data_IF_068504861599
#
_entry.id   IF_068504861599
#
_cell.length_a   1.000
_cell.length_b   1.000
_cell.length_c   1.000
_cell.angle_alpha   90.00
_cell.angle_beta   90.00
_cell.angle_gamma   90.00
#
_symmetry.space_group_name_H-M   'P 1'
#
loop_
_entity.id
_entity.type
_entity.pdbx_description
1 polymer ?
#
# COMPACT_ATOMS: atom_id res chain seq x y z
N UNK A 1 -2.12 -19.12 11.53
CA UNK A 1 -1.43 -17.72 10.95
C UNK A 1 -1.72 -17.85 9.65
N UNK A 2 -2.72 -16.63 9.34
CA UNK A 2 -2.82 -16.21 8.19
C UNK A 2 -2.05 -16.21 7.16
N UNK A 3 -2.22 -16.29 5.61
CA UNK A 3 -1.50 -15.87 5.05
C UNK A 3 -0.78 -14.44 4.74
N UNK A 4 -1.29 -13.22 5.21
CA UNK A 4 -1.01 -11.95 5.72
C UNK A 4 0.18 -12.42 6.36
N UNK A 5 -0.23 -12.82 7.62
CA UNK A 5 0.87 -12.78 9.34
C UNK A 5 2.20 -13.74 8.29
N UNK A 6 1.51 -14.63 7.73
CA UNK A 6 3.01 -15.39 7.05
C UNK A 6 3.71 -14.38 5.75
N UNK A 7 3.35 -13.76 4.90
CA UNK A 7 3.97 -12.93 4.51
C UNK A 7 4.95 -11.66 5.16
N UNK A 8 4.34 -11.05 6.24
CA UNK A 8 4.40 -10.03 6.88
C UNK A 8 6.22 -10.59 7.90
N UNK A 9 5.79 -11.77 8.40
CA UNK A 9 6.85 -12.48 8.99
C UNK A 9 8.09 -13.17 7.77
N UNK A 10 8.20 -12.96 7.01
CA UNK A 10 8.72 -13.08 5.75
C UNK A 10 9.65 -12.16 5.29
N UNK A 11 8.78 -11.48 5.31
CA UNK A 11 9.52 -9.80 4.94
C UNK A 11 10.11 -9.16 6.28
N UNK A 12 9.64 -9.05 7.60
CA UNK A 12 10.47 -9.10 8.79
C UNK A 12 11.48 -9.54 8.82
N UNK A 13 12.03 -10.63 8.60
CA UNK A 13 12.80 -11.80 8.32
C UNK A 13 14.24 -10.67 7.84
N UNK A 14 14.00 -10.24 6.04
CA UNK A 14 14.18 -9.23 5.53
C UNK A 14 14.52 -8.18 5.51
N UNK A 15 14.06 -7.55 6.39
CA UNK A 15 13.89 -5.85 6.32
C UNK A 15 14.34 -5.73 8.30
N UNK A 16 14.26 -6.64 9.04
CA UNK A 16 14.62 -6.35 10.21
C UNK A 16 15.35 -6.94 10.98
N UNK A 17 15.86 -8.01 9.97
CA UNK A 17 16.58 -9.14 10.60
C UNK A 17 16.38 -9.84 11.91
N UNK A 18 14.99 -9.82 12.04
CA UNK A 18 14.15 -10.59 13.20
C UNK A 18 12.74 -10.59 12.89
N UNK A 19 12.09 -11.78 13.33
CA UNK A 19 10.29 -12.41 12.37
C UNK A 19 9.95 -12.82 14.18
N UNK A 20 9.69 -12.02 15.16
CA UNK A 20 8.95 -12.15 16.07
C UNK A 20 7.64 -11.82 16.13
N UNK A 21 6.47 -12.79 16.50
CA UNK A 21 5.26 -12.56 17.08
C UNK A 21 4.86 -11.19 16.84
N UNK A 22 5.66 -10.51 17.76
CA UNK A 22 5.56 -8.35 18.27
C UNK A 22 5.21 -7.81 17.27
N UNK A 23 6.28 -8.14 15.91
CA UNK A 23 6.63 -7.30 14.75
C UNK A 23 5.10 -7.92 14.04
N UNK A 24 4.98 -8.93 13.56
CA UNK A 24 3.66 -9.64 12.66
C UNK A 24 2.24 -8.33 13.36
N UNK A 25 2.29 -8.41 14.83
CA UNK A 25 0.93 -7.76 15.11
C UNK A 25 1.28 -6.16 15.46
N UNK A 26 2.46 -5.56 15.71
CA UNK A 26 3.00 -4.47 15.59
C UNK A 26 2.29 -3.99 13.96
N UNK A 27 2.53 -4.95 12.99
CA UNK A 27 2.64 -4.34 11.32
C UNK A 27 1.21 -4.49 10.71
N UNK A 28 0.36 -5.72 11.45
CA UNK A 28 -1.10 -5.69 11.45
C UNK A 28 -1.55 -4.55 12.25
N UNK A 29 -1.39 -4.10 13.53
CA UNK A 29 -2.39 -3.11 13.71
C UNK A 29 -2.15 -2.07 12.83
N UNK A 30 -0.57 -1.69 12.83
CA UNK A 30 -0.33 -0.10 12.18
C UNK A 30 -1.53 0.11 10.82
N UNK A 31 -0.91 -0.95 9.66
CA UNK A 31 -1.74 -1.68 8.41
C UNK A 31 -3.09 -1.19 8.97
N UNK A 32 -3.79 -2.07 9.98
CA UNK A 32 -5.44 -1.86 10.30
C UNK A 32 -5.74 -0.50 10.28
N UNK A 33 -4.76 0.62 11.06
CA UNK A 33 -5.12 1.98 11.92
C UNK A 33 -4.39 2.81 10.92
N UNK A 34 -3.64 2.60 9.73
CA UNK A 34 -3.00 3.27 8.72
C UNK A 34 -4.17 4.08 7.92
N UNK A 35 -3.94 5.55 7.19
CA UNK A 35 -5.05 5.90 6.33
C UNK A 35 -4.74 5.89 4.86
N UNK A 36 -2.93 5.81 4.85
CA UNK A 36 -2.58 5.30 3.51
C UNK A 36 -1.02 4.21 3.36
N UNK A 37 -1.11 3.79 2.59
CA UNK A 37 0.25 3.02 2.36
C UNK A 37 1.55 3.64 2.89
N UNK A 38 1.91 4.82 2.21
CA UNK A 38 2.90 5.50 2.80
C UNK A 38 2.63 6.13 4.41
N UNK A 39 1.60 6.40 5.04
CA UNK A 39 1.53 6.37 6.23
C UNK A 39 1.94 5.02 7.55
N UNK A 40 1.11 3.90 6.39
CA UNK A 40 2.16 2.78 6.96
C UNK A 40 3.48 2.76 6.72
N UNK A 41 3.89 2.98 5.59
CA UNK A 41 5.61 2.89 5.41
C UNK A 41 6.30 4.14 6.52
N UNK A 42 6.11 4.97 6.79
CA UNK A 42 6.36 6.12 7.73
C UNK A 42 6.69 5.35 9.49
N UNK A 43 5.38 4.42 9.81
CA UNK A 43 5.65 4.11 10.99
C UNK A 43 6.12 2.90 10.96
N UNK A 44 6.10 2.08 10.37
CA UNK A 44 7.98 0.87 10.01
C UNK A 44 8.96 1.09 10.03
N UNK A 45 8.97 2.61 8.96
CA UNK A 45 10.67 3.37 8.77
C UNK A 45 10.94 3.65 10.37
N UNK A 46 10.65 4.03 10.68
CA UNK A 46 10.60 5.08 12.24
C UNK A 46 10.93 3.85 12.94
N UNK A 47 10.42 2.31 13.35
CA UNK A 47 10.78 1.51 13.31
C UNK A 47 12.26 0.34 13.04
N UNK A 48 12.66 1.07 11.76
CA UNK A 48 13.63 0.44 11.46
C UNK A 48 13.77 0.03 10.01
N UNK A 49 12.43 0.01 9.63
CA UNK A 49 12.32 -0.26 8.02
C UNK A 49 13.01 0.78 6.87
N UNK A 50 13.92 -0.42 5.86
CA UNK A 50 15.12 0.50 5.27
C UNK A 50 14.42 1.53 4.12
N UNK A 51 14.82 2.48 3.89
CA UNK A 51 13.86 3.47 2.79
C UNK A 51 14.11 2.83 1.25
N UNK A 52 13.56 1.57 0.56
CA UNK A 52 13.85 1.09 -0.42
C UNK A 52 12.06 0.66 -0.93
N UNK A 53 12.74 0.67 -2.60
CA UNK A 53 11.71 0.54 -3.06
C UNK A 53 10.94 -0.72 -2.59
N UNK A 54 11.90 -2.16 -2.30
CA UNK A 54 10.80 -3.56 -1.67
C UNK A 54 9.86 -2.68 -0.20
N UNK A 55 10.53 -2.10 0.68
CA UNK A 55 9.80 -1.63 1.85
C UNK A 55 8.74 -0.70 1.44
N UNK A 56 8.71 -0.23 0.40
CA UNK A 56 7.37 0.90 0.13
C UNK A 56 6.11 0.01 -0.47
N UNK A 57 6.82 -1.18 -1.62
CA UNK A 57 5.89 -2.63 -1.97
C UNK A 57 5.39 -3.18 -1.16
N UNK A 58 6.35 -3.77 0.40
CA UNK A 58 5.90 -4.18 1.34
C UNK A 58 4.40 -3.55 2.26
N UNK A 59 5.00 -2.22 2.51
CA UNK A 59 3.70 -1.26 2.83
C UNK A 59 2.59 -1.56 2.02
N UNK A 60 2.77 -1.39 0.78
CA UNK A 60 1.58 -1.33 -0.22
C UNK A 60 0.86 -3.01 -0.15
N UNK A 61 1.46 -4.04 0.02
CA UNK A 61 1.18 -4.88 -0.19
C UNK A 61 -0.05 -5.37 1.11
N UNK A 62 1.09 -5.33 2.49
CA UNK A 62 0.40 -5.15 3.88
C UNK A 62 -0.75 -4.31 4.11
N UNK A 63 -1.08 -3.62 3.66
CA UNK A 63 -1.80 -1.92 3.55
C UNK A 63 -3.02 -2.74 2.85
N UNK A 64 -3.01 -3.18 1.59
CA UNK A 64 -3.97 -4.06 0.67
C UNK A 64 -4.69 -5.13 1.18
N UNK A 65 -3.67 -6.17 1.76
CA UNK A 65 -4.72 -7.43 2.52
C UNK A 65 -4.98 -6.82 3.89
N UNK A 66 -4.83 -6.11 4.84
CA UNK A 66 -5.14 -5.89 6.03
C UNK A 66 -6.72 -5.44 5.78
N UNK A 67 -6.94 -6.72 7.37
CA UNK A 67 -9.01 -6.56 7.54
C UNK A 67 -9.14 -4.84 7.62
N UNK A 68 -9.58 -4.37 6.86
CA UNK A 68 -9.51 -3.06 6.74
C UNK A 68 -11.34 -2.60 6.74
N UNK A 69 -11.87 -2.42 7.94
CA UNK A 69 -13.30 -2.00 8.13
C UNK A 69 -14.09 -1.08 6.80
N UNK A 70 -13.88 -1.46 5.52
CA UNK A 70 -14.37 -0.78 4.03
C UNK A 70 -15.58 -2.00 3.61
N UNK A 71 -16.37 -1.79 3.86
CA UNK A 71 -17.61 -2.73 2.92
C UNK A 71 -16.94 -3.46 2.02
N UNK A 72 -17.73 -4.48 2.71
CA UNK A 72 -17.35 -5.60 1.44
C UNK A 72 -17.33 -5.37 0.04
N UNK A 73 -16.03 -5.61 -0.73
CA UNK A 73 -16.58 -5.85 -2.22
C UNK A 73 -15.67 -7.32 -2.64
N UNK A 74 -15.87 -8.08 -3.56
CA UNK A 74 -14.94 -8.84 -4.01
C UNK A 74 -14.27 -8.74 -4.48
N UNK A 75 -13.38 -9.72 -4.17
CA UNK A 75 -11.87 -10.28 -5.07
C UNK A 75 -12.41 -10.27 -6.87
N UNK A 76 -11.51 -8.97 -7.10
CA UNK A 76 -10.99 -9.20 -8.40
C UNK A 76 -10.49 -7.72 -8.95
N UNK A 77 -9.89 -6.74 -8.48
CA UNK A 77 -9.54 -5.55 -8.73
C UNK A 77 -8.00 -4.85 -8.39
N UNK A 78 -7.62 -6.10 -8.12
CA UNK A 78 -5.90 -5.69 -7.59
C UNK A 78 -5.07 -4.58 -9.01
N UNK A 79 -5.94 -4.93 -10.15
CA UNK A 79 -5.45 -4.25 -11.62
C UNK A 79 -5.61 -2.66 -11.60
N UNK A 80 -6.91 -2.20 -10.92
CA UNK A 80 -7.39 -1.26 -11.00
C UNK A 80 -7.05 0.21 -10.52
N UNK A 81 -6.03 0.18 -9.69
CA UNK A 81 -5.87 1.19 -8.39
C UNK A 81 -4.25 1.99 -8.98
N UNK A 82 -3.60 1.56 -10.28
CA UNK A 82 -2.42 2.31 -10.74
C UNK A 82 -3.44 3.07 -11.77
N UNK A 83 -4.55 3.58 -11.89
CA UNK A 83 -5.23 4.03 -12.99
C UNK A 83 -5.81 5.40 -12.31
N UNK A 84 -5.73 5.92 -10.93
CA UNK A 84 -6.07 7.27 -10.66
C UNK A 84 -5.44 8.17 -10.91
N UNK A 85 -3.79 8.00 -10.93
CA UNK A 85 -2.97 9.38 -10.93
C UNK A 85 -2.30 9.70 -12.41
N UNK A 86 -2.40 8.64 -13.58
CA UNK A 86 -2.41 9.17 -15.08
C UNK A 86 -3.69 9.94 -15.75
N UNK A 87 -4.57 9.29 -15.31
CA UNK A 87 -5.92 9.60 -16.22
C UNK A 87 -6.23 11.10 -16.58
N UNK A 88 -5.72 11.42 -14.70
CA UNK A 88 -5.97 13.80 -14.89
C UNK A 88 -5.22 14.28 -15.99
N UNK A 89 -3.84 13.49 -16.62
CA UNK A 89 -2.89 14.50 -17.71
C UNK A 89 -3.32 14.18 -18.77
N UNK A 90 -3.96 13.10 -19.21
CA UNK A 90 -4.61 13.03 -20.70
C UNK A 90 -6.04 14.00 -20.95
N UNK A 91 -6.87 14.22 -20.03
CA UNK A 91 -7.97 14.58 -19.77
C UNK A 91 -7.75 16.71 -20.07
N UNK A 92 -6.80 16.68 -19.94
CA UNK A 92 -6.17 18.39 -20.08
C UNK A 92 -5.78 18.84 -21.26
N UNK A 93 -5.52 17.90 -22.19
CA UNK A 93 -4.88 18.07 -23.77
C UNK A 93 -6.64 18.04 -24.60
N UNK A 94 -7.31 17.35 -24.12
CA UNK A 94 -8.14 17.18 -24.92
C UNK A 94 -9.83 18.21 -25.34
N UNK A 95 -9.40 19.05 -23.85
CA UNK A 95 -10.25 20.44 -24.05
C UNK A 95 -9.45 21.65 -24.04
N UNK A 96 -8.26 21.81 -24.48
CA UNK A 96 -7.31 22.95 -25.11
C UNK A 96 -7.70 22.86 -26.50
N UNK A 97 -8.18 22.28 -27.70
CA UNK A 97 -8.20 22.10 -28.72
C UNK A 97 -9.82 22.02 -29.96
N UNK A 98 -10.71 22.62 -28.70
CA UNK A 98 -12.27 22.54 -29.33
C UNK A 98 -12.82 24.07 -29.40
N UNK A 99 -11.68 24.99 -28.58
CA UNK A 99 -11.83 26.23 -28.19
C UNK A 99 -11.92 27.33 -29.06
N UNK A 100 -10.97 26.85 -30.28
CA UNK A 100 -10.35 27.91 -30.62
C UNK A 100 -11.31 27.90 -32.35
N UNK A 101 -11.39 28.90 -32.91
CA UNK A 101 -11.89 29.01 -34.58
C UNK A 101 -13.26 29.09 -34.63
N UNK A 102 -14.13 30.15 -34.46
CA UNK A 102 -15.09 31.20 -35.07
C UNK A 102 -14.10 31.76 -36.17
#
# INVERSE_FOLDING_TARGET
MSDLERYISDNALRFFGLSDRSIVDYVVASASSAKSPEALFSSLNASGLPDTPDAHQFAQEVFSRAPRRSKHKKASDSARKQAEQETKALHSQKFGFLLDED
#
